data_IF_860809212268
#
_entry.id   IF_860809212268
#
_cell.length_a   1.000
_cell.length_b   1.000
_cell.length_c   1.000
_cell.angle_alpha   90.00
_cell.angle_beta   90.00
_cell.angle_gamma   90.00
#
_symmetry.space_group_name_H-M   'P 1'
#
loop_
_entity.id
_entity.type
_entity.pdbx_description
1 polymer ?
#
# COMPACT_ATOMS: atom_id res chain seq x y z
N UNK A 1 -22.32 -0.30 -0.46
CA UNK A 1 -21.66 0.23 0.23
C UNK A 1 -20.50 -0.18 -0.48
N UNK A 2 -19.71 1.13 -0.82
CA UNK A 2 -18.40 1.08 -1.50
C UNK A 2 -17.37 0.06 -0.63
N UNK A 3 -16.27 -0.68 -1.75
CA UNK A 3 -15.22 -0.88 -0.82
C UNK A 3 -14.56 -0.39 0.19
N UNK A 4 -14.35 1.10 -0.26
CA UNK A 4 -13.61 2.05 0.71
C UNK A 4 -14.65 2.02 1.52
N UNK A 5 -15.93 2.23 2.14
CA UNK A 5 -16.52 2.25 3.21
C UNK A 5 -16.43 1.01 4.05
N UNK A 6 -16.20 -0.08 3.21
CA UNK A 6 -16.27 -1.37 3.92
C UNK A 6 -15.03 -1.66 4.75
N UNK A 7 -13.83 -1.10 4.22
CA UNK A 7 -12.42 -0.72 4.33
C UNK A 7 -12.39 0.18 5.63
N UNK A 8 -13.28 1.52 5.68
CA UNK A 8 -13.31 2.16 6.97
C UNK A 8 -13.99 1.77 8.14
N UNK A 9 -14.67 0.88 7.98
CA UNK A 9 -15.81 0.33 9.08
C UNK A 9 -15.39 -0.96 9.83
N UNK A 10 -14.02 -1.34 8.93
CA UNK A 10 -12.98 -2.53 9.82
C UNK A 10 -11.93 -1.56 10.28
N UNK A 11 -11.21 -0.61 10.06
CA UNK A 11 -10.71 0.04 10.56
C UNK A 11 -11.05 0.99 11.64
N UNK A 12 -12.05 1.40 11.80
CA UNK A 12 -13.12 1.94 12.95
C UNK A 12 -13.47 0.84 13.97
N UNK A 13 -13.30 -0.65 13.96
CA UNK A 13 -13.30 -1.62 14.58
C UNK A 13 -12.08 -1.09 16.07
N UNK A 14 -12.90 -1.04 17.06
CA UNK A 14 -12.07 -0.82 18.24
C UNK A 14 -11.43 -2.15 18.97
N UNK A 15 -10.01 -2.23 18.23
CA UNK A 15 -9.36 -3.45 18.75
C UNK A 15 -9.31 -3.64 20.17
N UNK A 16 -9.24 -2.46 21.19
CA UNK A 16 -9.59 -2.65 22.67
C UNK A 16 -11.23 -3.28 22.84
N UNK A 17 -12.03 -2.72 22.13
CA UNK A 17 -13.11 -3.36 22.87
C UNK A 17 -13.58 -4.99 22.40
N UNK A 18 -12.56 -5.43 21.04
CA UNK A 18 -12.72 -6.70 20.80
C UNK A 18 -11.94 -7.73 22.15
N UNK A 19 -10.61 -6.83 22.15
CA UNK A 19 -10.01 -7.58 23.63
C UNK A 19 -10.81 -7.64 24.96
N UNK A 20 -11.48 -7.38 25.04
CA UNK A 20 -12.54 -7.32 26.46
C UNK A 20 -13.67 -8.20 26.31
N UNK A 21 -14.08 -8.22 25.52
CA UNK A 21 -15.74 -9.02 25.32
C UNK A 21 -15.23 -10.41 24.74
N UNK A 22 -13.76 -10.68 24.11
CA UNK A 22 -13.93 -12.25 23.35
C UNK A 22 -13.10 -13.22 24.63
N UNK A 23 -13.27 -14.74 24.54
CA UNK A 23 -12.62 -15.56 25.17
C UNK A 23 -10.99 -15.88 24.96
N UNK A 24 -11.14 -15.49 23.30
CA UNK A 24 -9.29 -15.54 22.97
C UNK A 24 -9.01 -14.44 22.07
N UNK A 25 -8.95 -13.13 22.80
CA UNK A 25 -8.55 -12.10 22.34
C UNK A 25 -7.34 -12.01 20.96
N UNK A 26 -6.34 -12.75 21.37
CA UNK A 26 -5.34 -13.19 20.56
C UNK A 26 -5.14 -13.60 19.10
N UNK A 27 -6.52 -14.37 19.07
CA UNK A 27 -6.87 -15.17 17.81
C UNK A 27 -7.63 -14.46 17.11
N UNK A 28 -8.94 -13.54 17.81
CA UNK A 28 -9.50 -12.69 16.92
C UNK A 28 -8.95 -10.85 16.38
N UNK A 29 -7.70 -10.59 17.40
CA UNK A 29 -7.02 -9.61 16.46
C UNK A 29 -5.99 -10.22 15.21
N UNK A 30 -5.56 -11.53 15.31
CA UNK A 30 -5.00 -12.11 14.63
C UNK A 30 -6.11 -12.03 13.46
N UNK A 31 -7.29 -12.92 13.39
CA UNK A 31 -8.03 -12.12 12.15
C UNK A 31 -8.33 -11.42 11.79
N UNK A 32 -8.90 -10.27 12.17
CA UNK A 32 -8.63 -9.26 12.15
C UNK A 32 -8.11 -7.92 10.95
N UNK A 33 -6.57 -8.17 11.41
CA UNK A 33 -5.40 -8.02 10.47
C UNK A 33 -5.58 -8.63 9.28
N UNK A 34 -5.69 -10.19 9.58
CA UNK A 34 -5.63 -10.99 8.39
C UNK A 34 -7.27 -10.75 7.07
N UNK A 35 -7.89 -10.13 7.69
CA UNK A 35 -9.33 -9.36 7.24
C UNK A 35 -8.93 -8.32 6.43
N UNK A 36 -7.99 -7.70 7.34
CA UNK A 36 -7.60 -6.07 6.47
C UNK A 36 -6.75 -6.63 5.73
N UNK A 37 -5.88 -7.26 5.74
CA UNK A 37 -4.77 -7.26 4.46
C UNK A 37 -5.15 -8.07 3.22
N UNK A 38 -6.39 -9.00 3.92
CA UNK A 38 -6.92 -9.73 2.38
C UNK A 38 -8.01 -8.66 1.65
N UNK A 39 -8.28 -7.13 2.31
CA UNK A 39 -9.02 -6.57 1.92
C UNK A 39 -8.00 -5.58 1.01
N UNK A 40 -7.01 -5.54 1.87
CA UNK A 40 -5.73 -4.47 1.08
C UNK A 40 -5.70 -4.73 -0.39
N UNK A 41 -5.25 -6.49 -0.06
CA UNK A 41 -5.15 -6.80 -1.36
C UNK A 41 -6.04 -6.74 -2.79
N UNK A 42 -7.19 -6.98 -2.54
CA UNK A 42 -8.74 -6.95 -3.15
C UNK A 42 -8.44 -4.85 -3.37
N UNK A 43 -8.31 -3.54 -2.98
CA UNK A 43 -8.04 -2.95 -3.46
C UNK A 43 -6.88 -2.18 -4.27
N UNK A 44 -5.68 -3.15 -3.83
CA UNK A 44 -4.66 -3.32 -4.69
C UNK A 44 -5.05 -3.87 -6.18
N UNK A 45 -6.14 -4.47 -6.14
CA UNK A 45 -6.00 -5.21 -7.67
C UNK A 45 -6.62 -4.54 -8.48
N UNK A 46 -7.71 -3.97 -7.66
CA UNK A 46 -8.91 -2.64 -8.16
C UNK A 46 -8.08 -1.15 -8.53
N UNK A 47 -6.89 -0.96 -8.06
CA UNK A 47 -5.73 0.21 -8.42
C UNK A 47 -5.44 0.07 -9.87
N UNK A 48 -4.59 -1.54 -9.89
CA UNK A 48 -4.41 -1.88 -11.06
C UNK A 48 -5.09 -2.12 -11.98
N UNK A 49 -6.00 -2.35 -12.29
CA UNK A 49 -7.39 -2.65 -13.19
C UNK A 49 -7.62 -1.37 -13.78
N UNK A 50 -7.74 -0.71 -12.81
CA UNK A 50 -8.60 1.09 -13.09
C UNK A 50 -7.15 1.64 -13.76
N UNK A 51 -5.73 1.44 -13.92
CA UNK A 51 -4.43 1.73 -14.13
C UNK A 51 -4.40 1.28 -15.69
N UNK A 52 -4.61 -0.46 -15.79
CA UNK A 52 -4.67 -0.84 -16.84
C UNK A 52 -5.83 -0.18 -17.99
N UNK A 53 -7.18 0.28 -17.57
CA UNK A 53 -8.31 1.10 -18.25
C UNK A 53 -7.76 2.13 -18.57
N UNK A 54 -6.99 2.97 -17.57
CA UNK A 54 -6.27 4.21 -18.33
C UNK A 54 -5.20 4.15 -19.41
N UNK A 55 -4.35 3.01 -19.34
CA UNK A 55 -3.58 2.56 -20.54
C UNK A 55 -4.12 2.61 -21.78
N UNK A 56 -5.06 1.58 -21.47
CA UNK A 56 -6.26 1.43 -22.93
C UNK A 56 -6.63 2.67 -23.35
N UNK A 57 -7.49 3.68 -22.73
CA UNK A 57 -7.67 4.60 -23.06
C UNK A 57 -6.87 5.79 -24.07
N UNK A 58 -5.85 5.94 -23.20
CA UNK A 58 -4.64 6.62 -23.73
C UNK A 58 -4.22 5.92 -25.01
N UNK A 59 -3.98 4.38 -25.50
CA UNK A 59 -3.96 4.18 -26.59
C UNK A 59 -4.64 4.34 -27.46
N UNK A 60 -6.06 4.42 -26.78
CA UNK A 60 -6.68 4.56 -28.07
C UNK A 60 -6.96 6.45 -28.50
N UNK A 61 -6.71 7.25 -27.84
CA UNK A 61 -6.46 8.54 -28.02
C UNK A 61 -5.32 8.88 -28.59
N UNK A 62 -3.97 7.98 -28.77
CA UNK A 62 -3.19 8.12 -29.02
C UNK A 62 -3.25 7.44 -31.27
N UNK A 63 -4.04 6.38 -30.98
CA UNK A 63 -4.14 5.89 -32.26
C UNK A 63 -5.41 6.52 -33.06
N UNK A 64 -5.71 7.45 -32.45
CA UNK A 64 -6.98 8.34 -33.08
C UNK A 64 -6.20 9.50 -33.48
N UNK A 65 -5.22 10.45 -32.72
CA UNK A 65 -4.25 11.40 -33.28
C UNK A 65 -3.83 11.34 -34.04
N UNK A 66 -3.31 10.20 -34.57
CA UNK A 66 -2.03 9.52 -35.52
C UNK A 66 -3.33 9.10 -36.55
N UNK A 67 -4.78 8.76 -36.36
CA UNK A 67 -5.27 8.22 -37.69
C UNK A 67 -5.63 9.54 -38.47
N UNK A 68 -5.97 10.40 -37.55
CA UNK A 68 -6.37 12.38 -37.87
C UNK A 68 -5.00 12.68 -38.78
N UNK A 69 -3.89 12.63 -38.51
CA UNK A 69 -2.89 13.10 -38.89
C UNK A 69 -2.51 12.53 -40.31
N UNK A 70 -2.78 11.23 -40.40
CA UNK A 70 -2.46 9.81 -41.33
C UNK A 70 -3.46 10.84 -42.52
N UNK A 71 -4.89 10.99 -42.03
CA UNK A 71 -5.91 11.45 -42.78
C UNK A 71 -5.89 12.82 -43.69
N UNK A 72 -5.18 14.20 -42.83
CA UNK A 72 -4.86 15.07 -43.36
C UNK A 72 -3.60 15.03 -44.20
N UNK A 73 -2.77 14.32 -44.34
CA UNK A 73 -2.02 13.96 -45.22
C UNK A 73 -2.70 13.51 -46.44
N UNK A 74 -3.30 12.67 -46.52
CA UNK A 74 -4.05 11.81 -47.35
C UNK A 74 -4.55 12.80 -48.19
N UNK A 75 -5.60 13.58 -47.43
CA UNK A 75 -6.12 14.94 -48.31
C UNK A 75 -5.25 16.15 -49.35
N UNK A 76 -3.98 15.91 -48.56
CA UNK A 76 -3.04 17.20 -48.91
C UNK A 76 -2.37 16.40 -50.51
N UNK A 77 -2.27 15.17 -49.82
CA UNK A 77 -2.40 14.12 -51.35
C UNK A 77 -3.10 14.26 -52.98
N UNK A 78 -4.24 14.33 -52.12
CA UNK A 78 -5.35 14.51 -53.59
C UNK A 78 -5.47 15.68 -54.24
N UNK A 79 -5.24 16.79 -53.20
CA UNK A 79 -5.22 17.84 -53.67
C UNK A 79 -4.07 18.23 -54.70
N UNK A 80 -2.38 17.39 -54.64
CA UNK A 80 -1.34 17.67 -55.53
C UNK A 80 -2.18 17.27 -56.57
N UNK A 81 -3.35 16.00 -56.18
CA UNK A 81 -3.35 15.20 -57.72
C UNK A 81 -4.74 15.74 -58.36
N UNK A 82 -5.20 17.33 -58.16
CA UNK A 82 -6.23 18.23 -58.15
C UNK A 82 -7.55 17.58 -58.64
N UNK A 83 -7.70 16.61 -57.10
CA UNK A 83 -9.05 15.85 -56.60
C UNK A 83 -9.34 16.28 -55.27
N UNK A 84 -9.97 16.91 -55.80
CA UNK A 84 -11.30 17.92 -54.85
C UNK A 84 -11.98 17.20 -53.81
N UNK A 85 -12.18 16.22 -54.88
CA UNK A 85 -14.03 14.88 -53.67
C UNK A 85 -12.99 14.18 -52.94
N UNK A 86 -11.81 13.73 -53.45
CA UNK A 86 -10.78 13.20 -52.78
C UNK A 86 -10.48 13.85 -51.42
N UNK A 87 -9.78 14.44 -51.35
CA UNK A 87 -9.47 15.67 -50.63
C UNK A 87 -10.55 15.95 -49.38
N UNK A 88 -12.08 15.74 -49.60
CA UNK A 88 -12.98 16.78 -48.88
C UNK A 88 -13.34 15.01 -48.38
N UNK A 89 -13.63 13.93 -48.97
CA UNK A 89 -13.77 12.80 -48.12
C UNK A 89 -12.45 12.39 -47.02
N UNK A 90 -11.24 12.52 -47.89
CA UNK A 90 -10.19 12.52 -46.62
C UNK A 90 -10.44 13.27 -45.62
N UNK A 91 -10.54 14.58 -45.55
CA UNK A 91 -11.03 16.11 -44.70
C UNK A 91 -12.06 15.48 -43.52
N UNK A 92 -13.36 14.81 -44.13
CA UNK A 92 -14.24 13.86 -43.57
C UNK A 92 -13.71 13.26 -42.15
N UNK A 93 -13.00 11.87 -42.85
CA UNK A 93 -12.56 11.51 -42.12
C UNK A 93 -11.04 11.69 -40.82
N UNK A 94 -10.69 13.06 -41.04
CA UNK A 94 -10.10 13.88 -40.41
C UNK A 94 -10.50 13.87 -39.15
N UNK A 95 -11.93 15.01 -39.32
CA UNK A 95 -12.82 15.29 -38.87
C UNK A 95 -13.36 13.97 -37.46
N UNK A 96 -13.89 13.22 -38.22
CA UNK A 96 -14.22 11.98 -37.29
C UNK A 96 -13.12 11.50 -36.09
N UNK A 97 -11.99 11.02 -37.16
CA UNK A 97 -10.69 10.97 -35.54
C UNK A 97 -10.61 11.78 -35.05
N UNK A 98 -10.82 12.94 -35.13
CA UNK A 98 -10.41 14.20 -34.50
C UNK A 98 -11.30 14.65 -33.29
N UNK A 99 -12.66 14.25 -33.83
CA UNK A 99 -13.74 13.84 -32.56
C UNK A 99 -13.92 13.06 -31.48
N UNK A 100 -12.79 12.08 -32.04
CA UNK A 100 -13.04 10.53 -31.22
C UNK A 100 -11.51 11.02 -30.32
N UNK A 101 -10.92 11.54 -30.76
CA UNK A 101 -9.70 11.73 -30.05
C UNK A 101 -10.10 13.09 -28.75
N UNK A 102 -10.79 14.06 -29.20
CA UNK A 102 -11.21 14.81 -28.09
C UNK A 102 -12.11 13.91 -27.51
N UNK A 103 -12.61 13.27 -27.39
CA UNK A 103 -13.63 11.90 -26.34
C UNK A 103 -12.82 11.27 -25.60
N UNK A 104 -11.86 10.65 -26.22
CA UNK A 104 -10.88 10.00 -25.31
C UNK A 104 -10.09 10.44 -24.40
N UNK A 105 -9.24 11.85 -25.31
CA UNK A 105 -8.61 12.73 -24.22
C UNK A 105 -9.69 13.20 -23.19
N UNK A 106 -10.59 13.45 -22.79
CA UNK A 106 -11.53 13.72 -21.63
C UNK A 106 -11.71 12.37 -20.85
N UNK A 107 -11.56 11.27 -21.57
CA UNK A 107 -11.66 10.23 -20.40
C UNK A 107 -10.18 9.96 -19.68
N UNK A 108 -9.48 10.21 -21.10
CA UNK A 108 -8.13 9.67 -19.97
C UNK A 108 -8.09 10.54 -19.22
N UNK A 109 -8.30 12.09 -18.77
CA UNK A 109 -8.38 13.06 -18.13
C UNK A 109 -9.27 12.37 -16.98
N UNK A 110 -10.08 12.25 -17.03
CA UNK A 110 -11.39 11.88 -16.06
C UNK A 110 -10.82 10.64 -15.05
N UNK A 111 -10.59 9.10 -16.20
CA UNK A 111 -9.86 8.41 -15.40
C UNK A 111 -8.07 8.41 -14.52
N UNK A 112 -7.71 9.13 -15.19
CA UNK A 112 -5.92 10.12 -14.31
C UNK A 112 -6.55 10.57 -12.88
N UNK A 113 -7.80 11.11 -13.24
CA UNK A 113 -8.35 11.79 -11.71
C UNK A 113 -9.17 10.94 -10.86
N UNK A 114 -9.41 10.13 -10.99
CA UNK A 114 -9.56 8.36 -10.25
C UNK A 114 -8.84 7.76 -9.77
N UNK A 115 -7.92 7.50 -10.65
CA UNK A 115 -6.19 6.34 -10.32
C UNK A 115 -5.45 7.31 -9.44
N UNK A 116 -5.68 8.46 -9.28
CA UNK A 116 -4.57 9.29 -8.62
C UNK A 116 -5.49 9.18 -7.20
N UNK A 117 -6.18 9.95 -6.82
CA UNK A 117 -7.87 9.14 -6.03
C UNK A 117 -7.79 7.93 -5.01
N UNK A 118 -7.69 6.78 -6.47
CA UNK A 118 -7.61 4.93 -5.75
C UNK A 118 -6.40 5.23 -5.27
N UNK A 119 -5.09 5.00 -5.58
CA UNK A 119 -3.73 5.17 -4.89
C UNK A 119 -3.50 6.59 -3.72
N UNK A 120 -4.18 7.49 -3.31
CA UNK A 120 -4.06 8.62 -2.14
C UNK A 120 -4.71 7.20 -1.27
N UNK A 121 -6.00 7.11 -1.56
CA UNK A 121 -6.63 5.90 -0.72
C UNK A 121 -6.05 4.81 -0.36
N UNK A 122 -5.36 4.35 -1.24
CA UNK A 122 -4.78 2.92 -1.23
C UNK A 122 -3.58 3.14 -0.17
N UNK A 123 -2.94 4.03 -0.33
CA UNK A 123 -1.41 4.45 0.85
C UNK A 123 -2.01 4.74 2.09
N UNK A 124 -3.40 5.54 2.57
CA UNK A 124 -3.73 5.60 3.54
C UNK A 124 -4.25 4.49 4.49
N UNK A 125 -5.04 3.42 3.44
CA UNK A 125 -4.93 1.87 3.92
C UNK A 125 -3.81 1.41 4.60
N UNK A 126 -3.12 1.24 3.50
CA UNK A 126 -1.66 0.63 3.65
C UNK A 126 -0.76 1.64 5.03
N UNK A 127 -1.15 2.68 5.69
CA UNK A 127 -0.59 3.59 6.43
C UNK A 127 -1.55 2.62 8.04
N UNK A 128 -2.94 2.88 7.73
CA UNK A 128 -4.11 2.43 9.01
C UNK A 128 -3.53 0.45 8.84
N UNK A 129 -3.46 -0.08 8.53
CA UNK A 129 -3.01 -1.61 8.38
C UNK A 129 -1.81 -1.50 8.94
N UNK A 130 -1.13 -0.89 9.12
CA UNK A 130 0.34 -0.82 9.79
C UNK A 130 0.18 -0.41 11.32
N UNK A 131 -0.22 0.96 11.42
CA UNK A 131 -1.09 1.25 12.47
C UNK A 131 -1.73 0.01 13.04
N UNK A 132 -2.76 -0.11 12.81
CA UNK A 132 -3.40 -1.81 13.20
C UNK A 132 -2.63 -3.04 13.70
N UNK A 133 -1.86 -3.23 12.81
CA UNK A 133 -0.59 -3.96 13.41
C UNK A 133 0.42 -3.83 14.70
N UNK A 134 0.56 -3.07 14.62
CA UNK A 134 1.62 -2.43 16.02
C UNK A 134 0.73 -2.43 17.52
N UNK A 135 -0.46 -1.61 16.86
CA UNK A 135 -1.26 -1.67 18.49
C UNK A 135 -1.69 -3.13 18.16
N UNK A 136 -1.97 -4.21 17.34
CA UNK A 136 -2.13 -5.70 17.77
C UNK A 136 -1.37 -6.48 18.59
N UNK A 137 0.17 -6.04 18.22
CA UNK A 137 1.25 -6.81 18.67
C UNK A 137 1.20 -6.27 20.22
N UNK A 138 0.93 -5.13 20.77
CA UNK A 138 1.18 -4.43 22.03
C UNK A 138 0.00 -5.00 22.53
N UNK A 139 -0.84 -4.89 21.89
CA UNK A 139 -2.83 -5.87 23.16
C UNK A 139 -1.89 -7.05 22.76
N UNK A 140 -1.33 -7.98 22.25
CA UNK A 140 -1.40 -9.20 22.59
C UNK A 140 -0.41 -9.14 23.61
N UNK A 141 0.53 -8.73 23.22
CA UNK A 141 1.64 -9.00 24.72
C UNK A 141 1.18 -8.58 25.64
N UNK A 142 0.63 -7.22 25.75
CA UNK A 142 -0.29 -7.01 27.36
C UNK A 142 -1.20 -8.06 27.88
N UNK A 143 -1.89 -8.76 27.04
CA UNK A 143 -2.88 -9.43 26.96
C UNK A 143 -1.85 -10.58 27.54
N UNK A 144 -1.11 -11.43 27.07
CA UNK A 144 0.06 -12.56 27.48
C UNK A 144 0.45 -11.97 29.06
N UNK A 145 0.89 -10.63 29.05
CA UNK A 145 1.34 -10.71 30.30
C UNK A 145 0.83 -10.69 31.24
N UNK A 146 -0.53 -9.84 31.30
CA UNK A 146 -1.61 -10.06 32.42
C UNK A 146 -2.33 -11.48 32.87
N UNK A 147 -2.58 -12.18 31.59
CA UNK A 147 -2.59 -13.68 31.79
C UNK A 147 -1.26 -14.35 32.30
N UNK A 148 0.07 -14.09 32.26
CA UNK A 148 0.98 -15.13 33.27
C UNK A 148 0.84 -14.46 34.38
N UNK A 149 0.53 -13.40 34.58
CA UNK A 149 0.44 -12.54 36.13
C UNK A 149 -0.43 -13.29 36.79
N UNK A 150 -1.80 -13.47 36.63
CA UNK A 150 -2.83 -13.75 36.40
C UNK A 150 -2.68 -15.27 37.03
N UNK A 151 -1.75 -16.01 36.41
CA UNK A 151 -1.48 -17.45 36.67
C UNK A 151 -0.44 -17.57 37.99
N UNK A 152 0.44 -16.76 37.89
CA UNK A 152 1.30 -16.65 39.24
C UNK A 152 0.74 -16.44 40.00
N UNK A 153 -0.60 -15.23 40.42
CA UNK A 153 -0.97 -14.29 41.07
C UNK A 153 -1.91 -16.11 41.73
N UNK A 154 -2.63 -16.66 40.98
CA UNK A 154 -3.13 -17.77 41.20
C UNK A 154 -2.49 -19.29 41.98
N UNK A 155 -1.34 -19.43 41.36
CA UNK A 155 -0.33 -20.49 42.20
C UNK A 155 0.10 -20.06 42.81
N UNK A 156 0.79 -18.25 43.32
CA UNK A 156 1.04 -18.23 44.96
C UNK A 156 -0.54 -18.09 46.03
N UNK A 157 -1.33 -17.85 45.45
CA UNK A 157 -2.81 -18.42 46.36
C UNK A 157 -3.10 -19.51 46.89
N UNK A 158 -3.03 -20.82 45.56
CA UNK A 158 -3.21 -22.38 45.71
C UNK A 158 -2.06 -23.00 46.73
N UNK A 159 -0.80 -22.06 46.56
CA UNK A 159 -0.02 -22.51 47.32
C UNK A 159 0.84 -22.09 49.12
N UNK A 160 -0.61 -21.81 49.76
CA UNK A 160 -0.35 -21.61 50.88
C UNK A 160 1.22 -21.75 51.93
N UNK A 161 1.38 -20.37 52.36
CA UNK A 161 2.32 -20.18 53.06
C UNK A 161 3.41 -21.23 53.48
N UNK A 162 4.95 -21.05 52.78
CA UNK A 162 5.76 -21.68 52.88
C UNK A 162 7.12 -22.42 52.74
N UNK A 163 6.25 -23.02 51.36
CA UNK A 163 7.43 -23.83 50.47
C UNK A 163 8.25 -23.51 48.79
N UNK A 164 7.44 -22.26 48.43
CA UNK A 164 8.03 -21.93 46.83
C UNK A 164 8.28 -20.45 46.21
N UNK A 165 9.42 -20.17 47.74
CA UNK A 165 9.79 -19.28 46.93
C UNK A 165 10.80 -19.48 45.96
N UNK A 166 11.62 -20.49 45.94
CA UNK A 166 12.17 -20.76 44.55
C UNK A 166 11.35 -21.06 43.33
N UNK A 167 10.33 -21.59 43.53
CA UNK A 167 9.55 -21.55 41.99
C UNK A 167 8.58 -20.15 41.60
N UNK A 168 8.42 -19.23 42.68
CA UNK A 168 8.30 -18.34 42.44
C UNK A 168 9.47 -17.56 41.90
N UNK A 169 10.88 -17.49 41.93
CA UNK A 169 11.64 -16.94 41.58
C UNK A 169 11.55 -17.38 40.09
N UNK A 170 11.80 -18.51 39.72
CA UNK A 170 11.83 -19.23 38.63
C UNK A 170 10.86 -18.48 37.37
N UNK A 171 9.66 -18.63 37.98
CA UNK A 171 8.55 -18.07 37.14
C UNK A 171 8.61 -16.64 36.64
N UNK A 172 9.53 -16.13 37.46
CA UNK A 172 9.29 -14.47 37.78
C UNK A 172 10.61 -14.04 36.90
N UNK A 173 12.06 -15.06 36.78
CA UNK A 173 12.93 -15.15 36.03
C UNK A 173 12.32 -15.13 34.33
N UNK A 174 11.75 -16.51 34.23
CA UNK A 174 11.23 -16.61 33.05
C UNK A 174 10.16 -15.78 32.43
N UNK A 175 9.28 -14.92 33.23
CA UNK A 175 8.52 -13.87 32.40
C UNK A 175 9.37 -12.75 31.67
N UNK A 176 10.38 -12.40 33.02
CA UNK A 176 11.59 -11.33 32.89
C UNK A 176 12.41 -11.59 31.15
N UNK A 177 12.60 -12.98 31.35
CA UNK A 177 13.24 -13.38 29.89
C UNK A 177 12.56 -13.28 29.06
N UNK A 178 11.05 -14.10 28.79
CA UNK A 178 10.19 -13.22 27.75
C UNK A 178 9.66 -11.97 26.95
N UNK A 179 10.43 -11.47 28.68
CA UNK A 179 10.27 -9.75 28.02
C UNK A 179 11.49 -9.00 27.55
N UNK A 180 12.93 -9.82 27.58
CA UNK A 180 13.82 -9.78 27.40
C UNK A 180 14.31 -10.18 25.85
N UNK A 181 13.39 -11.09 25.68
CA UNK A 181 13.47 -11.82 24.35
C UNK A 181 12.63 -10.76 23.45
N UNK A 182 11.64 -10.87 23.47
CA UNK A 182 10.43 -9.89 23.07
C UNK A 182 11.42 -8.52 22.44
N UNK A 183 11.57 -8.07 23.59
CA UNK A 183 12.74 -6.70 23.73
C UNK A 183 13.89 -6.57 22.77
N UNK A 184 14.84 -7.56 22.51
CA UNK A 184 15.89 -8.36 21.42
C UNK A 184 15.03 -8.24 20.25
N UNK A 185 13.85 -8.85 19.98
CA UNK A 185 13.47 -8.76 18.91
C UNK A 185 12.84 -7.68 18.22
N UNK A 186 12.45 -6.90 19.27
CA UNK A 186 11.68 -5.30 18.71
C UNK A 186 13.35 -4.76 18.31
N UNK A 187 14.13 -4.78 18.89
CA UNK A 187 15.54 -3.98 18.91
C UNK A 187 16.25 -5.21 17.24
N UNK A 188 16.03 -5.78 16.90
CA UNK A 188 16.71 -6.55 15.55
C UNK A 188 15.59 -5.63 14.68
N UNK A 189 14.36 -5.71 14.87
CA UNK A 189 13.36 -5.23 13.96
C UNK A 189 14.07 -3.37 13.34
N UNK A 190 14.52 -3.04 14.59
CA UNK A 190 14.64 -1.68 14.80
C UNK A 190 16.19 -1.40 13.70
N UNK A 191 17.08 -1.87 14.39
CA UNK A 191 18.36 -2.22 13.62
C UNK A 191 18.43 -2.67 12.06
N UNK A 192 17.51 -3.40 11.59
CA UNK A 192 17.20 -3.79 9.81
C UNK A 192 16.45 -2.31 9.44
N UNK A 193 15.83 -1.38 9.47
CA UNK A 193 15.18 -0.32 9.40
C UNK A 193 16.35 0.94 9.44
N UNK A 194 17.50 0.88 10.52
CA UNK A 194 18.22 1.61 10.78
C UNK A 194 19.51 1.20 9.77
N UNK A 195 20.15 0.23 9.42
CA UNK A 195 20.38 -0.75 8.36
C UNK A 195 20.49 -0.07 7.11
N UNK A 196 19.18 -0.66 6.84
CA UNK A 196 18.42 -0.04 5.21
C UNK A 196 18.29 1.78 4.89
N UNK A 197 18.50 2.10 6.03
CA UNK A 197 18.60 3.64 5.95
C UNK A 197 20.27 4.20 5.65
N UNK A 198 20.96 3.45 6.28
CA UNK A 198 22.38 3.85 5.84
C UNK A 198 23.00 3.34 4.78
N UNK A 199 22.28 2.42 4.40
CA UNK A 199 22.80 1.50 3.21
C UNK A 199 22.59 2.81 1.96
N UNK A 200 20.69 3.43 1.76
CA UNK A 200 20.40 4.33 1.28
C UNK A 200 21.16 5.60 1.20
N UNK A 201 21.72 6.23 2.42
CA UNK A 201 22.53 7.31 2.44
C UNK A 201 23.58 6.89 2.12
N UNK A 202 24.88 5.86 1.97
CA UNK A 202 25.82 5.27 1.49
C UNK A 202 25.76 5.37 -0.37
N UNK A 203 24.36 4.87 -0.57
CA UNK A 203 24.19 5.38 -2.11
C UNK A 203 24.01 6.43 -2.74
N UNK A 204 23.56 7.39 -2.10
CA UNK A 204 23.17 8.73 -2.11
C UNK A 204 24.98 9.43 -2.33
N UNK A 205 25.59 9.30 -1.78
CA UNK A 205 26.72 9.79 -1.36
C UNK A 205 27.64 9.46 -2.51
N UNK A 206 27.71 7.90 -2.82
CA UNK A 206 28.33 7.61 -3.75
C UNK A 206 27.94 7.94 -4.87
N UNK A 207 26.34 8.25 -5.66
CA UNK A 207 25.75 8.95 -6.98
C UNK A 207 26.41 9.91 -6.57
N UNK A 208 26.89 11.19 -5.73
CA UNK A 208 27.46 12.58 -6.10
C UNK A 208 28.43 12.49 -5.79
N UNK A 209 29.72 11.31 -5.75
CA UNK A 209 30.76 11.25 -5.73
C UNK A 209 31.13 11.03 -7.23
N UNK A 210 30.33 10.15 -7.90
CA UNK A 210 30.29 9.32 -8.94
C UNK A 210 30.00 10.46 -10.23
N UNK A 211 29.36 11.66 -9.27
CA UNK A 211 28.89 12.79 -10.38
C UNK A 211 30.12 13.84 -10.65
N UNK A 212 30.45 13.66 -9.07
CA UNK A 212 31.70 14.95 -9.01
C UNK A 212 32.64 14.19 -10.36
N UNK A 213 33.32 13.07 -10.08
CA UNK A 213 34.41 12.76 -11.18
C UNK A 213 34.32 12.47 -12.34
N UNK A 214 32.50 12.53 -12.67
CA UNK A 214 32.36 12.67 -13.89
C UNK A 214 32.67 14.10 -14.65
N UNK A 215 32.33 15.16 -13.80
CA UNK A 215 32.31 16.82 -13.89
C UNK A 215 33.96 16.74 -14.34
N UNK A 216 34.54 16.41 -12.84
CA UNK A 216 36.00 16.64 -13.20
C UNK A 216 36.70 15.90 -14.53
N UNK A 217 36.46 15.03 -15.01
CA UNK A 217 37.04 14.64 -16.51
C UNK A 217 36.28 15.07 -17.37
N UNK A 218 35.50 16.09 -17.32
CA UNK A 218 34.24 16.75 -18.63
C UNK A 218 34.86 18.11 -18.49
N UNK A 219 36.06 18.66 -17.93
CA UNK A 219 36.13 19.59 -18.01
C UNK A 219 38.04 19.69 -17.82
#
# INVERSE_FOLDING_TARGET
>A
MSLLERVATLVRANLNDLVDRAEDPERMIKQVILDMQNQLMQVKTQVAISIADQHVLEKKLAENEEAEKQWVKRAEMALDRKDEALARAALERSMSHKGLAESFRQQVEDQRAQVENLKTALAKLQQKLNEAQSKADLLIAQHRRARAMGKATEAKNAMGDGSNEAAFDRMKHKVQHSEATAQAEAEIVTDDISDRFAALEKEQEIDRLLQELKAKRNG
#
